data_IF_967814174694
#
_entry.id   IF_967814174694
#
_cell.length_a   1.000
_cell.length_b   1.000
_cell.length_c   1.000
_cell.angle_alpha   90.00
_cell.angle_beta   90.00
_cell.angle_gamma   90.00
#
_symmetry.space_group_name_H-M   'P 1'
#
loop_
_entity.id
_entity.type
_entity.pdbx_description
1 polymer ?
#
# COMPACT_ATOMS: atom_id res chain seq x y z
N UNK A 1 56.10 43.02 -2.51
CA UNK A 1 54.95 44.27 -2.84
C UNK A 1 54.06 43.70 -3.26
N UNK A 2 52.90 43.92 -3.21
CA UNK A 2 51.85 43.65 -4.66
C UNK A 2 51.43 44.68 -5.26
N UNK A 3 51.26 45.05 -6.17
CA UNK A 3 50.65 46.27 -7.34
C UNK A 3 49.68 46.68 -6.82
N UNK A 4 49.36 47.26 -6.79
CA UNK A 4 47.86 47.62 -6.72
C UNK A 4 47.03 47.82 -8.06
N UNK A 5 45.40 47.11 -7.30
CA UNK A 5 44.57 47.29 -8.72
C UNK A 5 43.89 48.60 -9.56
N UNK A 6 44.36 48.86 -10.26
CA UNK A 6 43.82 50.06 -11.38
C UNK A 6 42.44 49.00 -12.07
N UNK A 7 41.37 50.10 -11.36
CA UNK A 7 39.63 49.80 -11.94
C UNK A 7 40.25 50.23 -13.16
N UNK A 8 40.03 49.74 -14.55
CA UNK A 8 39.83 50.16 -15.84
C UNK A 8 37.97 50.45 -16.14
N UNK A 9 37.69 51.48 -16.00
CA UNK A 9 36.53 51.97 -16.78
C UNK A 9 36.37 51.85 -18.07
N UNK A 10 35.42 50.96 -18.46
CA UNK A 10 35.19 50.73 -20.12
C UNK A 10 33.71 51.20 -20.32
N UNK A 11 33.78 51.79 -21.64
CA UNK A 11 32.21 52.48 -21.97
C UNK A 11 31.60 51.35 -23.07
N UNK A 12 30.50 50.73 -22.53
CA UNK A 12 29.45 49.87 -23.25
C UNK A 12 28.21 50.93 -24.09
N UNK A 13 28.60 50.54 -25.54
CA UNK A 13 27.75 51.46 -26.58
C UNK A 13 26.51 50.90 -27.00
N UNK A 14 26.25 49.96 -26.49
CA UNK A 14 24.83 48.83 -26.32
C UNK A 14 24.85 48.08 -25.64
N UNK A 15 23.69 47.50 -25.20
CA UNK A 15 23.57 45.89 -24.44
C UNK A 15 22.32 45.77 -24.75
N UNK A 16 22.38 44.48 -25.39
CA UNK A 16 20.91 43.73 -26.44
C UNK A 16 20.80 42.30 -25.62
N UNK A 17 19.55 42.31 -25.26
CA UNK A 17 18.93 41.11 -24.38
C UNK A 17 17.95 40.65 -25.45
N UNK A 18 18.56 39.28 -25.67
CA UNK A 18 17.26 38.90 -26.58
C UNK A 18 16.65 37.90 -25.46
N UNK A 19 15.47 37.99 -24.88
CA UNK A 19 14.42 37.30 -24.21
C UNK A 19 14.33 36.07 -25.40
N UNK A 20 14.38 34.51 -24.66
CA UNK A 20 14.27 33.54 -25.40
C UNK A 20 12.80 33.45 -25.65
N UNK A 21 12.18 33.05 -26.82
CA UNK A 21 10.78 33.21 -27.27
C UNK A 21 10.56 31.78 -27.66
N UNK A 22 9.91 31.35 -26.91
CA UNK A 22 9.06 29.66 -27.05
C UNK A 22 9.92 28.65 -27.75
N UNK A 23 9.33 27.19 -27.36
CA UNK A 23 9.69 26.16 -27.87
C UNK A 23 10.16 25.37 -28.63
N UNK A 24 10.81 25.19 -28.84
CA UNK A 24 10.79 23.84 -29.99
C UNK A 24 11.55 22.79 -29.63
N UNK A 25 11.16 21.95 -29.45
CA UNK A 25 11.69 20.25 -29.09
C UNK A 25 12.68 19.89 -30.66
N UNK A 26 14.01 19.62 -30.00
CA UNK A 26 14.39 18.62 -30.99
C UNK A 26 15.42 17.51 -30.00
N UNK A 27 15.22 16.21 -29.87
CA UNK A 27 15.86 15.08 -29.41
C UNK A 27 17.31 15.37 -30.13
N UNK A 28 18.99 15.16 -29.17
CA UNK A 28 19.04 14.18 -28.90
C UNK A 28 20.61 14.24 -28.11
N UNK A 29 20.96 12.72 -27.70
CA UNK A 29 22.46 12.66 -27.00
C UNK A 29 23.14 12.94 -25.56
N UNK A 30 22.55 12.26 -24.53
CA UNK A 30 23.31 12.74 -23.62
C UNK A 30 24.74 12.58 -23.47
N UNK A 31 25.14 13.19 -22.87
CA UNK A 31 26.43 12.46 -21.67
C UNK A 31 26.52 12.16 -20.32
N UNK A 32 26.72 10.77 -20.43
CA UNK A 32 26.31 10.20 -18.85
C UNK A 32 27.71 11.37 -17.88
N UNK A 33 26.85 12.07 -16.65
CA UNK A 33 27.78 12.20 -15.72
C UNK A 33 27.09 11.10 -14.75
N UNK A 34 27.67 10.27 -13.81
CA UNK A 34 27.46 9.25 -13.10
C UNK A 34 26.87 9.68 -11.85
N UNK A 35 25.86 8.81 -12.17
CA UNK A 35 24.58 8.54 -10.31
C UNK A 35 25.89 8.76 -8.97
N UNK A 36 25.19 10.16 -8.09
CA UNK A 36 25.21 9.70 -7.12
C UNK A 36 23.87 10.07 -6.21
N UNK A 37 23.36 8.76 -6.49
CA UNK A 37 22.23 7.88 -5.68
C UNK A 37 22.40 8.41 -4.09
N UNK A 38 22.93 9.36 -3.53
CA UNK A 38 22.89 9.36 -1.72
C UNK A 38 21.82 10.19 -0.91
N UNK A 39 20.42 9.87 -1.50
CA UNK A 39 19.48 10.47 -0.87
C UNK A 39 19.53 10.22 0.84
N UNK A 40 20.48 10.65 1.43
CA UNK A 40 20.42 11.00 2.73
C UNK A 40 18.98 12.38 3.20
N UNK A 41 18.26 11.91 4.16
CA UNK A 41 17.23 13.26 4.23
C UNK A 41 17.99 14.42 4.32
N UNK A 42 17.86 15.77 3.75
CA UNK A 42 17.87 16.92 4.34
C UNK A 42 17.74 16.89 5.55
N UNK A 43 19.34 17.37 6.27
CA UNK A 43 18.73 18.00 7.75
C UNK A 43 17.93 18.63 7.96
N UNK A 44 17.40 19.09 9.24
CA UNK A 44 16.27 19.83 9.34
C UNK A 44 17.23 21.17 9.48
N UNK A 45 16.57 22.31 9.34
CA UNK A 45 17.28 23.46 9.44
C UNK A 45 17.99 23.81 10.36
N UNK A 46 18.70 23.60 10.86
CA UNK A 46 19.81 23.81 11.89
C UNK A 46 18.86 25.71 12.93
N UNK A 47 18.94 26.10 13.90
CA UNK A 47 18.02 26.95 14.49
C UNK A 47 19.46 28.37 14.17
N UNK A 48 18.98 28.83 14.16
CA UNK A 48 19.91 30.19 14.60
C UNK A 48 21.15 30.58 13.80
N UNK A 49 21.56 30.46 12.93
CA UNK A 49 22.58 31.18 12.35
C UNK A 49 21.79 32.12 11.30
N UNK A 50 21.43 33.38 11.74
CA UNK A 50 21.43 34.37 10.78
C UNK A 50 22.40 34.88 10.20
N UNK A 51 22.92 35.04 9.07
CA UNK A 51 24.23 35.46 8.86
C UNK A 51 24.19 37.22 8.78
N UNK A 52 24.74 37.42 9.75
CA UNK A 52 25.05 38.83 10.13
C UNK A 52 25.28 39.38 9.25
N UNK A 53 24.95 40.66 8.48
CA UNK A 53 25.80 41.57 7.20
C UNK A 53 26.72 41.64 7.87
N UNK A 54 27.81 42.01 6.85
CA UNK A 54 29.01 42.81 7.00
C UNK A 54 29.52 44.07 6.68
N UNK A 55 30.09 44.65 7.84
CA UNK A 55 30.28 46.41 7.44
C UNK A 55 31.39 46.47 6.24
N UNK A 56 30.42 47.60 5.27
CA UNK A 56 31.26 47.94 4.05
C UNK A 56 32.28 48.42 4.49
N UNK A 57 32.70 49.01 5.17
CA UNK A 57 34.12 50.03 5.73
C UNK A 57 35.13 49.52 6.53
N UNK A 58 34.77 48.70 7.13
CA UNK A 58 35.87 47.80 7.97
C UNK A 58 36.03 46.15 7.58
N UNK A 59 34.79 45.58 6.82
CA UNK A 59 34.79 44.47 6.33
C UNK A 59 34.60 42.85 7.20
N UNK A 60 34.44 43.72 8.29
CA UNK A 60 33.70 42.77 10.20
C UNK A 60 32.34 42.51 10.19
N UNK A 61 32.56 41.48 11.07
CA UNK A 61 30.80 41.42 11.21
C UNK A 61 30.32 42.09 12.02
N UNK A 62 29.03 42.93 11.62
CA UNK A 62 28.37 43.45 12.54
C UNK A 62 27.60 42.65 13.46
N UNK A 63 28.49 42.59 15.00
CA UNK A 63 27.72 42.29 16.16
C UNK A 63 26.93 42.86 16.64
N UNK A 64 26.07 42.43 17.29
CA UNK A 64 25.13 43.65 18.09
C UNK A 64 25.70 44.99 19.35
N UNK A 65 27.28 44.29 19.73
CA UNK A 65 27.47 45.16 20.70
C UNK A 65 28.45 46.17 20.22
N UNK A 66 28.40 46.67 18.78
CA UNK A 66 29.31 47.56 18.39
C UNK A 66 28.45 48.74 17.99
N UNK A 67 27.42 49.16 18.81
CA UNK A 67 26.61 50.45 18.07
C UNK A 67 26.17 50.60 17.19
N UNK A 68 25.50 49.78 16.60
CA UNK A 68 25.57 50.10 14.83
C UNK A 68 24.76 50.98 14.96
N UNK A 69 25.04 52.11 13.40
CA UNK A 69 23.53 53.24 12.55
C UNK A 69 23.16 52.51 11.84
N UNK A 70 21.57 53.02 11.38
CA UNK A 70 21.11 52.89 9.96
C UNK A 70 21.21 54.37 9.85
N UNK A 71 21.57 54.49 7.94
CA UNK A 71 21.43 55.72 7.88
C UNK A 71 19.61 55.35 7.10
N UNK A 72 19.40 56.84 6.82
CA UNK A 72 18.35 56.90 6.10
C UNK A 72 17.62 56.13 4.61
N UNK A 73 18.70 55.32 4.06
CA UNK A 73 18.62 54.22 3.00
C UNK A 73 18.60 53.41 3.53
N UNK A 74 18.61 52.73 5.23
CA UNK A 74 18.59 51.89 5.69
C UNK A 74 19.96 50.50 5.78
N UNK A 75 21.08 51.08 4.84
CA UNK A 75 22.08 50.74 5.44
C UNK A 75 23.18 50.75 6.59
N UNK A 76 23.37 49.49 7.23
CA UNK A 76 23.71 49.56 8.51
C UNK A 76 25.82 49.61 8.58
N UNK A 77 26.12 50.07 9.19
CA UNK A 77 27.56 50.85 9.21
C UNK A 77 27.91 50.35 11.45
N UNK A 78 29.06 50.25 11.97
CA UNK A 78 29.58 50.49 12.68
C UNK A 78 29.45 52.01 13.18
N UNK A 79 28.96 52.66 14.44
CA UNK A 79 29.26 54.11 14.45
C UNK A 79 30.42 54.73 14.21
N UNK A 80 31.68 53.84 14.99
CA UNK A 80 32.73 54.32 14.43
C UNK A 80 33.66 54.29 12.88
N UNK A 81 32.54 53.58 12.00
CA UNK A 81 32.76 53.34 10.63
C UNK A 81 32.22 54.64 10.06
N UNK A 82 31.05 54.89 10.28
CA UNK A 82 30.71 55.98 9.55
C UNK A 82 30.45 57.19 9.88
N UNK A 83 31.73 57.15 11.14
CA UNK A 83 31.90 59.07 11.50
C UNK A 83 33.62 59.27 11.05
N UNK A 84 34.18 57.89 11.35
CA UNK A 84 35.33 58.09 10.16
C UNK A 84 35.09 58.33 8.71
N UNK A 85 33.89 58.08 8.01
CA UNK A 85 33.52 58.56 6.31
C UNK A 85 33.55 59.87 6.54
N UNK A 86 34.20 60.69 5.23
CA UNK A 86 34.43 61.74 5.46
C UNK A 86 33.50 62.53 4.16
N UNK A 87 32.28 61.90 3.60
CA UNK A 87 31.69 62.26 3.04
C UNK A 87 29.82 62.29 3.39
N UNK A 88 28.85 63.24 3.70
CA UNK A 88 27.70 63.35 3.67
C UNK A 88 27.07 62.71 3.11
N UNK A 89 27.35 61.67 2.82
CA UNK A 89 26.45 60.22 2.47
C UNK A 89 26.68 59.09 2.28
N UNK A 90 25.38 58.00 2.12
CA UNK A 90 25.82 56.80 2.68
C UNK A 90 26.79 56.38 1.57
N UNK A 91 27.92 56.12 1.99
CA UNK A 91 28.72 54.55 1.25
C UNK A 91 27.93 53.57 0.35
N UNK A 92 27.22 52.65 0.74
CA UNK A 92 26.83 52.36 -0.30
C UNK A 92 25.80 52.58 -1.28
N UNK A 93 24.86 53.52 -1.04
CA UNK A 93 23.88 53.99 -2.26
C UNK A 93 24.06 55.61 -1.77
N UNK A 94 24.83 56.61 -1.62
CA UNK A 94 25.47 57.40 -2.39
C UNK A 94 23.79 58.76 -1.61
N UNK A 95 23.39 58.04 -1.25
CA UNK A 95 21.77 59.23 -0.88
C UNK A 95 22.42 59.91 0.80
N UNK A 96 22.43 61.38 0.20
CA UNK A 96 22.54 62.29 1.16
C UNK A 96 21.30 62.63 1.86
N UNK A 97 21.12 62.93 2.83
CA UNK A 97 20.14 63.27 3.95
C UNK A 97 19.92 65.30 3.91
N UNK A 98 19.30 65.63 2.96
CA UNK A 98 19.33 67.16 2.77
C UNK A 98 19.23 67.47 4.18
N UNK A 99 20.24 68.15 4.69
CA UNK A 99 20.36 69.12 5.87
C UNK A 99 19.11 70.62 5.38
N UNK A 100 18.39 70.47 5.91
CA UNK A 100 17.40 71.90 5.63
C UNK A 100 17.96 73.55 5.26
N UNK A 101 18.98 73.56 4.63
CA UNK A 101 19.19 74.64 4.54
C UNK A 101 20.17 74.99 3.15
N UNK A 102 19.72 76.00 2.62
CA UNK A 102 19.74 77.01 1.35
C UNK A 102 19.26 75.73 -0.24
N UNK A 103 18.15 76.01 -0.70
CA UNK A 103 17.64 76.37 -2.04
C UNK A 103 18.46 76.66 -2.74
N UNK A 104 19.24 76.75 -3.43
CA UNK A 104 20.24 77.48 -4.61
C UNK A 104 18.68 77.38 -5.97
N UNK A 105 18.27 78.18 -6.10
CA UNK A 105 17.36 78.13 -7.31
C UNK A 105 17.71 77.94 -8.60
N UNK A 106 19.43 77.50 -8.77
CA UNK A 106 19.83 77.67 -10.01
C UNK A 106 20.47 75.94 -9.75
N UNK A 107 20.73 75.12 -8.88
CA UNK A 107 20.91 73.99 -8.91
C UNK A 107 20.14 72.40 -9.04
N UNK A 108 19.28 72.06 -10.43
CA UNK A 108 18.82 70.66 -10.35
C UNK A 108 17.90 70.56 -9.35
N UNK A 109 19.50 69.42 -8.59
CA UNK A 109 19.42 68.44 -7.67
C UNK A 109 18.87 68.97 -6.01
N UNK A 110 18.74 70.14 -6.01
CA UNK A 110 18.26 70.37 -4.92
C UNK A 110 16.81 71.33 -4.59
N UNK A 111 15.84 70.52 -6.02
CA UNK A 111 14.41 70.55 -5.19
C UNK A 111 13.70 69.46 -4.84
N UNK A 112 12.74 69.33 -4.41
CA UNK A 112 12.29 67.62 -3.81
C UNK A 112 11.69 67.22 -4.77
N UNK A 113 11.47 65.94 -5.13
CA UNK A 113 11.36 65.13 -6.07
C UNK A 113 10.04 65.27 -6.86
N UNK A 114 9.53 65.79 -7.83
CA UNK A 114 8.94 66.06 -8.49
C UNK A 114 8.17 67.27 -8.91
N UNK A 115 9.40 68.64 -8.73
CA UNK A 115 9.42 69.92 -9.18
C UNK A 115 9.58 70.04 -10.54
N UNK A 116 8.28 69.97 -11.38
CA UNK A 116 7.64 70.00 -12.98
C UNK A 116 6.87 69.23 -13.28
N UNK A 117 6.50 68.14 -12.37
CA UNK A 117 5.39 67.37 -12.98
C UNK A 117 3.85 67.96 -12.55
N UNK A 118 3.50 68.83 -13.64
CA UNK A 118 1.79 68.69 -13.32
C UNK A 118 1.19 67.93 -12.24
N UNK A 119 1.40 67.86 -10.93
CA UNK A 119 0.82 67.64 -9.28
C UNK A 119 -0.95 67.75 -10.07
N UNK A 120 -1.60 67.08 -10.81
CA UNK A 120 -3.09 67.24 -10.90
C UNK A 120 -3.50 65.99 -10.43
N UNK A 121 -4.95 65.75 -9.93
CA UNK A 121 -5.55 64.55 -10.40
C UNK A 121 -5.81 63.99 -11.43
N UNK A 122 -5.46 62.69 -12.00
CA UNK A 122 -6.09 62.01 -13.24
C UNK A 122 -7.26 62.16 -13.22
N UNK A 123 -8.16 62.14 -12.49
CA UNK A 123 -9.35 61.81 -12.98
C UNK A 123 -10.02 63.17 -12.92
N UNK A 124 -9.82 64.38 -12.08
CA UNK A 124 -10.45 65.60 -12.11
C UNK A 124 -9.52 66.80 -12.39
N UNK A 125 -8.35 67.15 -12.43
CA UNK A 125 -7.60 67.75 -12.89
C UNK A 125 -7.41 69.08 -11.68
N UNK A 126 -8.20 68.52 -10.52
CA UNK A 126 -7.52 69.29 -9.23
C UNK A 126 -6.26 69.57 -8.85
N UNK A 127 -5.71 70.52 -8.19
CA UNK A 127 -3.99 70.90 -8.00
C UNK A 127 -4.07 70.36 -6.49
N UNK A 128 -4.83 70.75 -5.49
CA UNK A 128 -4.92 70.53 -4.22
C UNK A 128 -5.46 69.26 -3.77
N UNK A 129 -4.99 68.61 -2.27
CA UNK A 129 -4.78 67.79 -1.52
C UNK A 129 -4.85 66.33 -2.16
N UNK A 130 -3.56 66.49 -3.11
CA UNK A 130 -3.19 65.07 -4.07
C UNK A 130 -2.23 64.37 -3.45
N UNK A 131 -2.27 62.81 -3.80
CA UNK A 131 -2.24 61.64 -3.00
C UNK A 131 -1.68 60.89 -3.92
N UNK A 132 -0.05 60.11 -4.26
CA UNK A 132 0.63 59.74 -4.91
C UNK A 132 0.55 58.06 -4.28
N UNK A 133 -0.12 57.05 -5.13
CA UNK A 133 -0.31 55.80 -5.04
C UNK A 133 1.38 55.30 -5.07
N UNK A 134 1.90 54.45 -4.15
CA UNK A 134 3.02 54.13 -4.03
C UNK A 134 3.27 52.51 -4.98
N UNK A 135 2.30 52.10 -5.27
CA UNK A 135 2.76 50.50 -6.34
C UNK A 135 2.25 51.58 -7.47
N UNK A 136 1.91 51.75 -8.32
CA UNK A 136 1.93 52.17 -9.41
C UNK A 136 1.53 53.96 -10.09
N UNK A 137 2.59 54.58 -8.90
CA UNK A 137 2.46 56.04 -9.26
C UNK A 137 1.20 56.78 -10.04
N UNK A 138 -0.08 56.56 -9.17
CA UNK A 138 -1.26 56.95 -9.95
C UNK A 138 -1.98 58.13 -9.15
N UNK A 139 -2.33 59.37 -9.63
CA UNK A 139 -2.21 60.77 -8.71
C UNK A 139 -3.71 60.40 -8.70
N UNK A 140 -4.25 60.81 -7.52
CA UNK A 140 -5.57 60.88 -6.82
C UNK A 140 -5.80 62.03 -6.28
N UNK A 141 -7.09 62.86 -6.02
CA UNK A 141 -7.42 63.87 -5.00
C UNK A 141 -7.96 63.40 -3.75
N UNK A 142 -7.83 63.86 -2.40
CA UNK A 142 -7.91 63.40 -1.22
C UNK A 142 -9.35 62.85 -1.04
N UNK A 143 -9.52 62.30 0.21
CA UNK A 143 -10.78 61.91 0.24
C UNK A 143 -12.11 63.03 0.30
N UNK A 144 -11.81 64.41 0.48
CA UNK A 144 -12.81 65.68 1.20
C UNK A 144 -12.91 66.30 -0.08
N UNK A 145 -12.26 66.11 -1.15
CA UNK A 145 -12.27 66.93 -1.85
C UNK A 145 -12.88 65.66 -3.61
N UNK A 146 -12.73 64.83 -4.37
CA UNK A 146 -12.88 63.91 -4.46
C UNK A 146 -12.93 62.33 -4.56
N UNK A 147 -12.31 62.50 -3.52
CA UNK A 147 -11.74 60.63 -3.22
C UNK A 147 -11.58 59.74 -4.66
N UNK A 148 -10.63 60.22 -5.88
CA UNK A 148 -9.91 59.34 -6.78
C UNK A 148 -9.00 58.79 -6.03
N UNK A 149 -8.16 59.13 -5.11
CA UNK A 149 -6.98 58.12 -4.55
C UNK A 149 -7.84 56.71 -3.69
N UNK A 150 -8.95 57.55 -3.08
CA UNK A 150 -9.72 55.74 -2.45
C UNK A 150 -10.46 55.11 -3.25
N UNK A 151 -10.69 55.66 -4.26
CA UNK A 151 -11.87 54.91 -5.31
C UNK A 151 -10.70 53.98 -6.54
N UNK A 152 -9.49 54.04 -6.49
CA UNK A 152 -8.06 53.97 -6.95
C UNK A 152 -7.75 52.99 -6.18
N UNK A 153 -8.00 52.65 -4.71
CA UNK A 153 -7.27 51.97 -4.15
C UNK A 153 -8.83 50.35 -3.75
N UNK A 154 -10.41 50.94 -4.65
CA UNK A 154 -11.37 49.50 -4.51
C UNK A 154 -11.49 49.57 -5.49
N UNK A 155 -10.59 49.85 -7.13
CA UNK A 155 -10.60 49.27 -8.39
C UNK A 155 -9.19 48.40 -8.42
N UNK A 156 -8.01 49.33 -7.98
CA UNK A 156 -6.91 48.50 -8.27
C UNK A 156 -6.15 47.63 -7.18
N UNK A 157 -6.72 47.56 -5.76
CA UNK A 157 -6.40 47.04 -4.67
C UNK A 157 -4.97 47.61 -4.17
N UNK A 158 -4.92 48.85 -5.02
CA UNK A 158 -3.11 49.38 -4.22
C UNK A 158 -3.37 49.90 -2.86
N UNK A 159 -2.99 49.37 -2.01
CA UNK A 159 -3.25 50.02 -0.15
C UNK A 159 -2.89 51.20 0.14
N UNK A 160 -1.46 51.52 -0.55
CA UNK A 160 -0.64 52.79 -0.08
C UNK A 160 -0.79 53.60 -0.83
N UNK A 161 -0.98 55.61 -0.29
CA UNK A 161 -0.78 56.37 -0.98
C UNK A 161 -0.08 57.36 -0.11
N UNK A 162 0.59 57.81 -0.81
CA UNK A 162 1.46 59.03 0.24
C UNK A 162 0.52 60.61 -0.20
N UNK A 163 0.68 61.00 0.85
CA UNK A 163 0.14 62.59 0.47
C UNK A 163 1.30 63.88 0.33
N UNK A 164 1.16 64.30 -0.70
CA UNK A 164 2.15 65.15 -1.48
C UNK A 164 2.79 66.17 -0.65
N UNK A 165 1.91 67.03 0.12
CA UNK A 165 2.12 67.76 1.03
C UNK A 165 2.79 67.57 2.52
N UNK A 166 2.57 66.53 3.18
CA UNK A 166 3.02 66.23 4.49
C UNK A 166 3.88 65.41 3.99
N UNK A 167 4.17 64.47 2.72
CA UNK A 167 4.42 63.32 2.78
C UNK A 167 4.36 61.84 3.98
N UNK A 168 3.43 62.17 4.74
CA UNK A 168 2.33 60.69 5.31
C UNK A 168 2.08 59.81 4.23
N UNK A 169 1.96 58.61 4.75
CA UNK A 169 1.67 57.53 3.97
C UNK A 169 0.39 56.87 4.67
N UNK A 170 -0.86 57.01 4.30
CA UNK A 170 -1.83 56.44 4.52
C UNK A 170 -1.74 54.64 4.11
N UNK A 171 -2.62 54.25 4.42
CA UNK A 171 -2.84 52.26 4.14
C UNK A 171 -4.56 52.50 4.26
N UNK A 172 -5.05 52.42 3.04
CA UNK A 172 -6.73 52.34 2.86
C UNK A 172 -6.77 50.99 3.50
N UNK A 173 -6.23 49.61 3.39
CA UNK A 173 -6.68 48.22 3.71
C UNK A 173 -6.81 48.71 5.80
N UNK A 174 -5.86 49.01 6.23
CA UNK A 174 -5.93 49.62 7.47
C UNK A 174 -6.83 50.97 7.76
N UNK A 175 -6.87 51.68 7.10
CA UNK A 175 -7.81 52.70 7.02
C UNK A 175 -6.89 53.78 8.47
N UNK A 176 -5.49 53.59 8.55
CA UNK A 176 -4.59 54.13 9.31
C UNK A 176 -3.81 54.85 8.69
N UNK A 177 -2.83 55.80 9.59
CA UNK A 177 -1.57 56.51 9.09
C UNK A 177 -0.76 55.28 9.05
N UNK A 178 0.47 55.23 8.34
CA UNK A 178 1.36 54.84 8.42
C UNK A 178 3.00 55.41 9.04
N UNK A 179 3.15 55.22 10.37
CA UNK A 179 3.90 55.61 11.36
C UNK A 179 5.14 55.35 11.01
N UNK A 180 6.77 56.01 10.36
CA UNK A 180 7.55 55.33 10.35
C UNK A 180 7.94 54.78 11.72
N UNK A 181 8.09 53.46 12.05
CA UNK A 181 8.92 52.86 12.91
C UNK A 181 10.26 53.10 12.47
N UNK A 182 10.83 53.95 13.08
CA UNK A 182 12.56 53.34 13.14
C UNK A 182 12.42 52.29 14.15
N UNK A 183 12.89 51.34 13.66
CA UNK A 183 12.94 50.02 14.31
C UNK A 183 14.56 50.11 14.63
N UNK A 184 15.13 50.63 16.02
CA UNK A 184 16.22 50.00 16.40
C UNK A 184 16.15 48.44 16.61
N UNK A 185 17.01 47.49 16.06
CA UNK A 185 16.54 46.00 16.01
C UNK A 185 16.90 45.70 17.36
N UNK A 186 16.80 45.76 18.27
CA UNK A 186 17.39 45.57 19.70
C UNK A 186 16.21 46.29 20.52
N UNK A 187 15.44 45.55 21.44
CA UNK A 187 14.35 46.36 22.50
C UNK A 187 13.69 47.38 21.94
N UNK A 188 11.95 46.77 22.14
CA UNK A 188 10.92 47.56 22.08
C UNK A 188 11.03 48.62 22.96
N UNK A 189 12.19 49.75 22.70
CA UNK A 189 12.27 51.12 23.81
C UNK A 189 11.96 51.75 22.78
N UNK A 190 10.34 52.69 22.47
CA UNK A 190 10.13 53.84 21.79
C UNK A 190 10.88 55.16 22.16
N UNK A 191 12.12 55.19 21.38
CA UNK A 191 12.80 56.59 21.50
C UNK A 191 12.36 57.76 21.04
N UNK A 192 11.49 58.89 21.87
CA UNK A 192 10.75 59.87 21.77
C UNK A 192 12.39 60.93 21.24
N UNK A 193 12.47 60.95 20.07
CA UNK A 193 13.95 62.03 19.71
C UNK A 193 13.59 63.26 20.76
N UNK A 194 14.53 64.07 21.58
CA UNK A 194 14.78 65.33 22.05
C UNK A 194 14.03 66.06 20.88
N UNK A 195 13.08 66.30 21.47
CA UNK A 195 12.27 67.85 20.94
C UNK A 195 13.64 69.03 21.24
N UNK A 196 14.40 69.16 20.17
CA UNK A 196 15.17 70.79 19.79
C UNK A 196 13.86 71.25 20.56
N UNK A 197 13.82 72.32 21.77
CA UNK A 197 14.30 73.75 21.38
C UNK A 197 14.02 74.12 23.17
N UNK A 198 14.87 75.14 23.42
CA UNK A 198 14.33 76.42 24.73
C UNK A 198 15.04 75.75 25.77
N UNK A 199 16.57 75.44 26.23
CA UNK A 199 17.11 75.50 27.09
C UNK A 199 18.57 75.94 26.47
N UNK A 200 18.99 77.01 26.32
CA UNK A 200 20.01 77.34 26.09
C UNK A 200 20.35 78.69 25.63
N UNK A 201 20.07 79.80 26.50
CA UNK A 201 20.16 81.15 26.32
C UNK A 201 20.04 81.53 27.70
N UNK A 202 21.26 82.29 28.54
CA UNK A 202 21.27 83.29 29.07
C UNK A 202 20.82 82.98 30.75
N UNK A 203 21.84 83.19 31.57
CA UNK A 203 21.81 84.32 32.58
C UNK A 203 21.15 83.37 34.23
N UNK A 204 22.44 83.68 35.50
CA UNK A 204 22.14 83.11 36.56
C UNK A 204 20.89 83.23 36.94
N UNK A 205 20.48 82.54 37.71
CA UNK A 205 19.62 82.64 39.01
C UNK A 205 19.60 81.56 39.70
N UNK A 206 20.16 81.98 41.08
CA UNK A 206 19.91 81.57 42.47
C UNK A 206 18.93 80.64 43.03
N UNK A 207 17.90 79.91 42.71
CA UNK A 207 16.85 79.24 43.63
C UNK A 207 16.78 77.94 43.38
N UNK A 208 16.61 77.45 45.14
CA UNK A 208 16.08 77.25 46.69
C UNK A 208 16.10 76.01 47.47
N UNK A 209 16.52 75.91 48.87
CA UNK A 209 16.46 74.33 49.00
C UNK A 209 15.07 73.76 48.76
N UNK A 210 14.48 73.63 48.45
CA UNK A 210 13.51 72.72 48.41
C UNK A 210 13.13 71.77 47.51
N UNK A 211 13.59 70.56 46.59
CA UNK A 211 13.14 69.60 45.91
C UNK A 211 13.56 68.69 46.77
N UNK A 212 12.50 67.70 47.10
CA UNK A 212 12.55 66.24 47.67
C UNK A 212 13.63 65.82 46.69
N UNK A 213 14.57 65.54 46.74
CA UNK A 213 15.73 65.00 46.10
C UNK A 213 15.83 63.76 46.64
N UNK A 214 15.35 62.59 46.54
CA UNK A 214 14.86 60.78 46.72
C UNK A 214 16.69 60.47 46.57
N UNK A 215 17.40 60.33 48.22
CA UNK A 215 18.61 59.93 48.55
C UNK A 215 19.14 58.78 47.31
N UNK A 216 20.31 59.13 46.48
CA UNK A 216 20.69 58.38 45.78
C UNK A 216 20.79 56.55 46.11
N UNK A 217 21.24 56.47 47.26
CA UNK A 217 20.95 55.11 48.11
C UNK A 217 19.30 54.64 48.04
N UNK A 218 18.39 55.66 47.93
CA UNK A 218 17.12 54.72 47.91
C UNK A 218 16.71 54.30 46.77
N UNK A 219 17.58 55.12 45.45
CA UNK A 219 16.80 54.92 44.22
C UNK A 219 17.86 53.15 44.12
N UNK A 220 19.06 53.86 44.22
CA UNK A 220 19.92 52.01 44.32
C UNK A 220 18.98 50.65 44.64
N UNK A 221 18.61 51.05 45.75
CA UNK A 221 17.78 49.84 46.53
C UNK A 221 16.18 50.04 46.60
N UNK A 222 15.94 50.81 45.63
CA UNK A 222 15.00 50.29 44.57
C UNK A 222 15.19 49.33 43.18
N UNK A 223 15.94 49.99 42.60
CA UNK A 223 17.03 49.09 41.59
C UNK A 223 17.50 47.95 41.45
N UNK A 224 17.70 47.30 43.45
CA UNK A 224 18.07 46.43 43.48
C UNK A 224 16.66 45.24 43.60
N UNK A 225 15.90 45.93 44.15
CA UNK A 225 14.51 45.54 44.21
C UNK A 225 13.50 44.97 43.25
N UNK A 226 13.53 45.83 42.23
CA UNK A 226 12.82 45.87 40.56
C UNK A 226 14.16 44.72 39.99
N UNK A 227 15.04 44.92 40.16
CA UNK A 227 16.42 43.93 39.37
C UNK A 227 15.92 42.62 40.13
N UNK A 228 15.85 42.44 41.47
CA UNK A 228 15.59 40.79 41.94
C UNK A 228 13.99 40.61 41.89
N UNK A 229 12.77 41.73 41.56
CA UNK A 229 11.80 41.08 40.71
C UNK A 229 11.61 40.40 39.61
N UNK A 230 12.49 41.22 38.88
CA UNK A 230 12.31 41.05 37.52
C UNK A 230 13.09 39.56 37.21
N UNK A 231 14.49 39.48 37.96
CA UNK A 231 15.67 38.08 37.61
C UNK A 231 14.25 37.15 38.31
N UNK A 232 13.26 37.33 39.55
CA UNK A 232 12.62 36.32 40.34
C UNK A 232 11.49 35.75 38.76
N UNK A 233 11.10 37.00 38.40
CA UNK A 233 9.75 36.44 37.11
C UNK A 233 10.37 36.03 35.81
N UNK A 234 11.46 36.20 35.55
CA UNK A 234 12.32 35.60 34.23
C UNK A 234 12.73 34.22 34.69
N UNK A 235 13.11 33.78 35.83
CA UNK A 235 13.47 32.71 36.44
C UNK A 235 12.10 31.56 36.22
N UNK A 236 11.25 32.35 37.18
CA UNK A 236 9.50 31.84 36.67
C UNK A 236 9.27 31.56 35.63
N UNK A 237 9.10 32.51 34.55
CA UNK A 237 9.18 32.05 33.19
C UNK A 237 9.77 31.11 32.81
N UNK A 238 11.43 30.80 32.68
CA UNK A 238 12.18 30.05 32.57
C UNK A 238 11.70 28.48 32.93
N UNK A 239 11.74 28.50 33.84
CA UNK A 239 11.27 27.00 34.99
C UNK A 239 9.41 26.48 34.08
N UNK A 240 8.53 27.70 33.92
CA UNK A 240 7.06 27.20 33.43
C UNK A 240 7.29 26.21 31.83
N UNK A 241 8.13 27.30 30.80
CA UNK A 241 8.49 26.98 29.26
C UNK A 241 9.32 25.86 29.56
N UNK A 242 10.64 25.66 30.37
CA UNK A 242 11.24 24.36 30.21
C UNK A 242 10.68 23.16 30.88
N UNK A 243 9.78 23.38 31.75
CA UNK A 243 8.25 22.09 32.05
C UNK A 243 7.40 21.84 31.06
N UNK A 244 7.17 22.72 30.14
CA UNK A 244 6.02 22.67 29.12
C UNK A 244 6.91 21.82 27.69
N UNK A 245 8.16 22.36 27.67
CA UNK A 245 9.09 22.21 26.51
C UNK A 245 9.24 20.02 26.79
N UNK A 246 10.13 20.34 28.67
CA UNK A 246 9.35 18.62 28.96
C UNK A 246 8.63 17.48 28.36
N UNK A 247 7.34 18.13 28.74
CA UNK A 247 6.44 17.45 28.80
C UNK A 247 6.24 17.29 26.95
N UNK A 248 6.20 18.38 26.60
CA UNK A 248 6.31 18.12 24.60
C UNK A 248 7.63 17.28 24.35
N UNK A 249 9.11 16.79 24.90
CA UNK A 249 9.47 16.42 24.14
C UNK A 249 9.48 14.68 24.92
N UNK A 250 8.73 14.74 26.02
CA UNK A 250 8.01 13.32 26.50
C UNK A 250 7.22 12.32 26.17
N UNK A 251 6.35 13.57 25.44
CA UNK A 251 4.92 13.14 24.95
C UNK A 251 5.55 12.85 23.39
N UNK A 252 6.67 13.51 22.41
CA UNK A 252 7.09 13.21 21.79
C UNK A 252 7.59 11.87 21.53
N UNK A 253 8.46 12.01 22.30
CA UNK A 253 9.43 10.69 22.41
C UNK A 253 8.60 9.08 22.79
N UNK A 254 7.45 9.53 23.52
CA UNK A 254 6.47 8.47 24.01
C UNK A 254 5.75 8.01 22.62
N UNK A 255 5.36 8.92 21.65
CA UNK A 255 4.98 8.94 20.12
C UNK A 255 5.65 8.11 19.27
N UNK A 256 6.84 8.16 19.58
CA UNK A 256 7.71 7.80 17.67
C UNK A 256 8.03 6.50 18.81
N UNK A 257 8.20 6.27 19.97
CA UNK A 257 8.59 4.93 20.44
C UNK A 257 7.11 4.26 19.98
N UNK A 258 6.14 4.54 20.39
CA UNK A 258 4.71 3.55 20.17
C UNK A 258 4.67 3.05 18.43
N UNK A 259 5.02 4.02 17.71
CA UNK A 259 5.08 4.10 16.25
C UNK A 259 6.26 3.14 16.03
N UNK A 260 7.13 3.00 16.35
CA UNK A 260 8.39 2.54 16.06
C UNK A 260 7.98 0.83 16.33
N UNK A 261 7.59 0.36 17.60
CA UNK A 261 6.87 -0.60 17.97
C UNK A 261 5.90 -1.01 16.69
N UNK A 262 4.86 -0.06 16.60
CA UNK A 262 4.06 -0.81 15.49
C UNK A 262 4.21 -0.62 14.05
N UNK A 263 5.53 -0.05 13.53
CA UNK A 263 6.12 -0.16 12.72
C UNK A 263 6.93 -1.37 12.59
N UNK A 264 7.13 -1.81 13.51
CA UNK A 264 7.82 -3.43 13.28
C UNK A 264 6.82 -4.26 13.53
N UNK A 265 6.01 -4.47 14.25
CA UNK A 265 4.96 -5.39 14.51
C UNK A 265 3.87 -5.26 12.70
N UNK A 266 3.90 -4.31 12.33
CA UNK A 266 3.24 -4.41 10.20
C UNK A 266 4.42 -5.10 9.68
N UNK A 267 6.08 -4.61 10.00
CA UNK A 267 6.73 -5.91 9.31
C UNK A 267 6.75 -7.22 9.73
N UNK A 268 6.87 -7.63 10.52
CA UNK A 268 6.32 -8.41 11.10
C UNK A 268 4.79 -9.48 10.70
N UNK A 269 4.14 -8.72 10.83
CA UNK A 269 2.72 -9.22 10.21
C UNK A 269 2.67 -9.48 8.27
N UNK A 270 3.03 -8.68 8.10
CA UNK A 270 3.17 -8.67 6.73
C UNK A 270 4.53 -9.52 5.78
N UNK A 271 5.25 -9.98 6.63
CA UNK A 271 5.92 -11.36 6.33
C UNK A 271 5.33 -12.31 6.79
N UNK A 272 4.79 -12.20 7.78
CA UNK A 272 3.95 -13.67 8.41
C UNK A 272 2.76 -14.03 7.01
N UNK A 273 2.42 -12.55 6.81
CA UNK A 273 1.02 -13.30 5.46
C UNK A 273 1.78 -13.45 3.97
N UNK A 274 3.16 -12.90 3.92
CA UNK A 274 3.89 -13.42 2.28
C UNK A 274 3.88 -15.32 2.61
N UNK A 275 4.26 -15.40 3.62
CA UNK A 275 4.79 -16.42 4.38
C UNK A 275 3.56 -17.94 3.52
N UNK A 276 2.44 -17.39 4.47
CA UNK A 276 1.13 -17.89 4.20
C UNK A 276 0.35 -17.77 2.95
N UNK A 277 0.92 -16.52 2.14
CA UNK A 277 0.09 -16.29 0.59
C UNK A 277 1.16 -17.43 -0.37
N UNK A 278 2.08 -17.64 -0.11
CA UNK A 278 2.77 -18.49 -0.47
C UNK A 278 2.58 -19.97 -0.25
N UNK A 279 2.35 -20.32 0.73
CA UNK A 279 1.86 -21.79 1.19
C UNK A 279 0.39 -22.24 0.69
N UNK A 280 -0.44 -20.91 0.45
CA UNK A 280 -1.86 -20.88 0.17
C UNK A 280 -1.32 -21.48 -1.39
N UNK A 281 -0.51 -20.41 -2.37
CA UNK A 281 -0.49 -20.56 -3.85
C UNK A 281 0.18 -21.70 -4.12
N UNK A 282 1.13 -22.86 -3.18
CA UNK A 282 1.72 -23.61 -3.47
C UNK A 282 0.36 -24.93 -2.95
N UNK A 283 -0.33 -24.93 -2.39
CA UNK A 283 -1.39 -25.39 -1.60
C UNK A 283 -2.07 -25.75 -3.21
N UNK A 284 -2.75 -24.23 -3.69
CA UNK A 284 -3.50 -24.02 -4.11
C UNK A 284 -3.13 -24.53 -6.14
N UNK A 285 -2.33 -24.76 -6.38
CA UNK A 285 -1.49 -24.76 -7.92
C UNK A 285 -0.98 -26.52 -8.13
N UNK A 286 -0.73 -27.02 -6.81
CA UNK A 286 0.20 -27.87 -6.67
C UNK A 286 -0.50 -28.89 -6.10
N UNK A 287 -1.33 -29.12 -5.10
CA UNK A 287 -1.21 -29.84 -3.81
C UNK A 287 -2.93 -30.68 -4.77
N UNK A 288 -3.72 -29.18 -4.34
CA UNK A 288 -5.63 -29.64 -4.40
C UNK A 288 -5.27 -30.02 -6.77
N UNK A 289 -4.73 -29.70 -7.54
CA UNK A 289 -4.85 -30.47 -8.93
C UNK A 289 -3.89 -32.15 -8.68
N UNK A 290 -3.37 -32.21 -7.95
CA UNK A 290 -2.84 -33.37 -8.22
C UNK A 290 -3.87 -34.69 -6.98
N UNK A 291 -4.48 -34.24 -6.02
CA UNK A 291 -5.42 -34.75 -5.34
C UNK A 291 -6.57 -34.96 -6.35
N UNK A 292 -6.82 -33.81 -7.04
CA UNK A 292 -8.06 -33.91 -8.17
C UNK A 292 -7.96 -35.33 -8.76
N UNK A 293 -6.57 -35.04 -9.23
CA UNK A 293 -5.98 -36.21 -10.38
C UNK A 293 -6.23 -37.58 -9.88
N UNK A 294 -5.36 -38.03 -8.35
CA UNK A 294 -5.33 -38.98 -7.79
C UNK A 294 -6.72 -39.70 -7.02
N UNK A 295 -7.74 -38.30 -6.98
CA UNK A 295 -9.40 -39.15 -6.81
C UNK A 295 -9.69 -39.72 -7.76
N UNK A 296 -9.61 -38.78 -8.52
CA UNK A 296 -10.50 -39.44 -10.43
C UNK A 296 -9.91 -40.23 -10.59
N UNK A 297 -8.27 -41.43 -10.12
CA UNK A 297 -7.85 -42.40 -10.74
C UNK A 297 -8.61 -43.29 -9.75
N UNK A 298 -8.49 -43.48 -8.77
CA UNK A 298 -9.15 -44.25 -7.54
C UNK A 298 -10.91 -44.20 -7.80
N UNK A 299 -11.10 -43.47 -8.12
CA UNK A 299 -12.75 -43.47 -9.04
C UNK A 299 -13.00 -44.07 -10.22
N UNK A 300 -11.96 -44.33 -10.94
CA UNK A 300 -11.82 -44.78 -12.59
C UNK A 300 -11.41 -46.38 -11.79
N UNK A 301 -10.61 -46.21 -10.97
CA UNK A 301 -10.46 -47.70 -10.98
C UNK A 301 -11.46 -48.53 -9.83
N UNK A 302 -12.33 -47.68 -9.00
CA UNK A 302 -13.13 -48.03 -8.26
C UNK A 302 -14.49 -48.79 -9.33
N UNK A 303 -14.83 -47.67 -10.52
CA UNK A 303 -15.97 -48.16 -11.53
C UNK A 303 -15.22 -49.67 -12.21
N UNK A 304 -13.92 -49.59 -12.74
CA UNK A 304 -13.52 -50.68 -12.98
C UNK A 304 -13.36 -52.24 -12.40
N UNK A 305 -13.19 -52.21 -11.19
CA UNK A 305 -13.54 -53.34 -10.22
C UNK A 305 -15.18 -53.18 -9.95
N UNK A 306 -15.87 -51.99 -9.64
CA UNK A 306 -17.09 -52.78 -9.75
C UNK A 306 -17.96 -53.18 -11.19
N UNK A 307 -17.55 -52.39 -12.32
CA UNK A 307 -17.72 -53.50 -13.77
C UNK A 307 -17.23 -54.66 -13.74
N UNK A 308 -16.06 -55.27 -13.53
CA UNK A 308 -15.41 -56.38 -13.26
C UNK A 308 -16.51 -57.10 -12.55
N UNK A 309 -17.02 -57.08 -11.15
CA UNK A 309 -17.84 -57.72 -10.53
C UNK A 309 -19.01 -57.98 -11.11
N UNK A 310 -19.79 -56.90 -11.79
CA UNK A 310 -20.91 -56.74 -12.20
C UNK A 310 -20.89 -58.05 -13.28
N UNK A 311 -19.57 -57.85 -14.31
CA UNK A 311 -19.82 -59.55 -15.60
C UNK A 311 -19.33 -60.48 -14.59
N UNK A 312 -18.74 -60.31 -13.91
CA UNK A 312 -18.20 -61.89 -12.79
C UNK A 312 -19.84 -62.27 -12.27
N UNK A 313 -20.52 -61.27 -11.75
CA UNK A 313 -21.84 -61.77 -11.37
C UNK A 313 -22.87 -62.14 -12.29
N UNK A 314 -22.90 -61.95 -13.35
CA UNK A 314 -23.50 -61.88 -14.70
C UNK A 314 -22.81 -63.70 -15.28
N UNK A 315 -21.23 -63.55 -15.61
CA UNK A 315 -21.02 -64.98 -15.64
C UNK A 315 -21.09 -66.02 -15.11
N UNK A 316 -21.10 -65.68 -13.63
CA UNK A 316 -21.82 -66.82 -12.52
C UNK A 316 -23.03 -67.42 -12.59
N UNK A 317 -23.94 -65.97 -12.63
CA UNK A 317 -25.18 -66.61 -13.24
C UNK A 317 -26.00 -67.69 -14.68
N UNK A 318 -25.02 -67.52 -15.20
CA UNK A 318 -24.98 -67.81 -16.95
C UNK A 318 -24.27 -69.49 -15.96
N UNK A 319 -23.28 -69.54 -15.97
CA UNK A 319 -22.77 -70.36 -15.54
C UNK A 319 -23.58 -71.61 -14.09
N UNK A 320 -24.03 -70.72 -13.22
CA UNK A 320 -25.12 -71.83 -12.73
C UNK A 320 -26.41 -72.02 -13.55
N UNK A 321 -26.89 -71.02 -14.48
CA UNK A 321 -28.19 -71.78 -15.10
C UNK A 321 -27.79 -72.80 -16.20
N UNK A 322 -26.61 -73.20 -16.57
CA UNK A 322 -25.93 -74.09 -17.71
C UNK A 322 -25.44 -75.33 -16.82
N UNK A 323 -25.20 -75.14 -15.47
CA UNK A 323 -24.84 -75.89 -14.56
C UNK A 323 -26.47 -76.73 -14.25
N UNK A 324 -27.70 -76.25 -13.73
CA UNK A 324 -28.92 -76.48 -14.06
C UNK A 324 -29.71 -77.37 -14.65
N UNK A 325 -29.48 -76.72 -16.09
CA UNK A 325 -30.13 -77.09 -17.35
C UNK A 325 -29.14 -78.23 -17.72
N UNK A 326 -27.36 -78.62 -17.29
CA UNK A 326 -27.09 -80.04 -17.20
C UNK A 326 -27.28 -81.02 -16.62
N UNK A 327 -27.44 -80.69 -15.41
CA UNK A 327 -28.11 -81.35 -14.47
C UNK A 327 -29.05 -82.03 -14.79
N UNK A 328 -30.35 -81.45 -15.16
CA UNK A 328 -31.46 -82.10 -15.93
C UNK A 328 -31.29 -82.65 -16.55
N UNK A 329 -30.61 -82.66 -17.94
CA UNK A 329 -29.89 -83.15 -18.59
C UNK A 329 -29.35 -84.40 -18.68
N UNK A 330 -28.43 -84.31 -17.73
CA UNK A 330 -27.75 -85.24 -17.13
C UNK A 330 -28.62 -86.55 -16.36
N UNK A 331 -29.97 -86.07 -15.60
CA UNK A 331 -31.25 -86.72 -15.06
C UNK A 331 -31.48 -87.25 -16.48
N UNK A 332 -32.35 -86.55 -17.02
CA UNK A 332 -32.88 -87.01 -18.66
C UNK A 332 -32.80 -88.08 -19.19
N UNK A 333 -31.15 -88.23 -19.49
CA UNK A 333 -30.13 -89.60 -20.19
C UNK A 333 -30.12 -90.47 -19.21
N UNK A 334 -30.12 -90.04 -17.86
CA UNK A 334 -30.07 -91.70 -16.65
C UNK A 334 -31.05 -91.89 -16.99
N UNK A 335 -32.52 -91.36 -17.02
CA UNK A 335 -33.78 -91.89 -17.21
C UNK A 335 -33.62 -92.89 -18.66
N UNK A 336 -33.27 -92.52 -19.16
CA UNK A 336 -33.60 -92.69 -20.82
C UNK A 336 -32.65 -93.85 -20.33
N UNK A 337 -31.84 -94.13 -19.95
CA UNK A 337 -30.05 -95.26 -20.11
C UNK A 337 -30.95 -96.19 -19.34
N UNK A 338 -31.47 -96.36 -17.88
CA UNK A 338 -32.61 -96.73 -16.94
C UNK A 338 -33.81 -97.62 -17.75
N UNK A 339 -34.16 -96.85 -18.57
CA UNK A 339 -35.18 -97.21 -19.55
C UNK A 339 -35.17 -98.37 -20.67
N UNK A 340 -33.75 -97.71 -21.45
CA UNK A 340 -33.28 -98.47 -22.35
C UNK A 340 -32.66 -100.23 -21.92
N UNK A 341 -32.29 -99.81 -20.41
CA UNK A 341 -31.40 -100.86 -19.94
C UNK A 341 -32.81 -101.64 -19.68
N UNK A 342 -34.15 -101.09 -18.74
CA UNK A 342 -35.55 -102.13 -18.38
C UNK A 342 -35.67 -103.02 -19.58
N UNK A 343 -35.81 -102.30 -20.81
CA UNK A 343 -35.85 -102.76 -22.20
C UNK A 343 -35.36 -103.82 -22.47
N UNK A 344 -33.74 -103.38 -22.60
CA UNK A 344 -33.09 -104.53 -22.86
C UNK A 344 -32.91 -105.85 -22.05
N UNK A 345 -33.36 -105.86 -20.72
CA UNK A 345 -33.62 -107.04 -19.73
C UNK A 345 -34.95 -107.69 -20.47
N UNK A 346 -35.83 -106.83 -20.40
CA UNK A 346 -37.27 -107.32 -21.05
C UNK A 346 -36.63 -108.53 -22.38
N UNK A 347 -36.19 -107.48 -23.21
CA UNK A 347 -36.00 -108.22 -24.01
C UNK A 347 -35.04 -109.63 -24.02
N UNK A 348 -33.95 -109.67 -23.23
CA UNK A 348 -33.40 -110.71 -22.81
C UNK A 348 -33.90 -111.99 -22.18
N UNK A 349 -34.72 -111.66 -21.25
CA UNK A 349 -36.06 -112.23 -21.18
C UNK A 349 -36.89 -112.93 -22.07
N UNK A 350 -37.59 -112.23 -22.86
CA UNK A 350 -38.25 -113.09 -24.22
C UNK A 350 -37.38 -113.87 -24.57
N UNK A 351 -36.27 -113.53 -25.12
CA UNK A 351 -35.04 -114.11 -26.01
C UNK A 351 -34.83 -115.43 -25.09
N UNK A 352 -34.53 -115.49 -23.92
CA UNK A 352 -34.31 -116.23 -22.49
C UNK A 352 -35.79 -117.46 -22.92
N UNK A 353 -37.04 -117.02 -22.97
CA UNK A 353 -38.25 -118.14 -22.83
C UNK A 353 -38.64 -118.70 -24.67
N UNK A 354 -38.20 -117.68 -25.69
CA UNK A 354 -38.09 -117.80 -27.03
C UNK A 354 -37.40 -118.84 -27.05
N UNK A 355 -36.25 -119.11 -26.45
CA UNK A 355 -34.93 -119.98 -26.32
C UNK A 355 -35.18 -121.29 -25.95
N UNK A 356 -36.06 -121.23 -24.71
CA UNK A 356 -36.26 -122.26 -23.88
C UNK A 356 -38.01 -123.09 -25.01
N UNK A 357 -38.88 -122.24 -25.16
CA UNK A 357 -39.77 -122.89 -26.46
C UNK A 357 -38.95 -123.35 -27.78
N UNK A 358 -38.29 -123.03 -28.41
CA UNK A 358 -37.83 -123.45 -28.90
C UNK A 358 -36.71 -124.66 -28.51
N UNK A 359 -36.46 -124.75 -27.45
CA UNK A 359 -35.65 -126.07 -27.18
C UNK A 359 -36.63 -127.21 -26.39
N UNK A 360 -37.77 -126.29 -26.23
CA UNK A 360 -39.34 -127.28 -25.82
C UNK A 360 -39.70 -128.09 -26.97
N UNK A 361 -39.76 -127.34 -28.29
CA UNK A 361 -40.01 -127.40 -29.40
C UNK A 361 -39.22 -128.50 -30.17
N UNK A 362 -38.06 -128.24 -30.41
CA UNK A 362 -36.75 -129.16 -30.51
C UNK A 362 -36.62 -130.49 -30.12
N UNK A 363 -36.85 -130.47 -28.69
CA UNK A 363 -37.42 -132.05 -27.94
C UNK A 363 -38.41 -132.42 -28.42
N UNK A 364 -39.47 -132.11 -28.50
CA UNK A 364 -40.63 -132.44 -28.88
C UNK A 364 -40.51 -133.08 -30.38
N UNK A 365 -40.14 -131.94 -31.32
CA UNK A 365 -40.04 -132.54 -32.79
C UNK A 365 -38.91 -133.51 -32.88
N UNK A 366 -37.46 -134.06 -31.81
CA UNK A 366 -36.98 -134.62 -31.98
C UNK A 366 -37.31 -136.24 -31.01
N UNK A 367 -38.31 -135.84 -30.40
CA UNK A 367 -39.07 -136.86 -29.85
C UNK A 367 -40.03 -137.62 -30.40
N UNK A 368 -41.03 -137.11 -31.25
CA UNK A 368 -41.91 -137.40 -32.56
C UNK A 368 -40.83 -137.90 -33.42
N UNK A 369 -39.89 -137.77 -34.12
CA UNK A 369 -38.86 -138.38 -34.97
C UNK A 369 -38.45 -139.32 -34.19
N UNK A 370 -37.98 -139.57 -33.28
CA UNK A 370 -37.04 -140.55 -32.42
C UNK A 370 -38.61 -141.68 -32.52
N UNK A 371 -39.99 -141.69 -31.82
CA UNK A 371 -40.84 -142.28 -32.63
C UNK A 371 -41.23 -142.85 -33.36
N UNK A 372 -41.03 -142.00 -34.29
CA UNK A 372 -41.35 -142.51 -35.89
C UNK A 372 -40.13 -143.87 -36.57
N UNK A 373 -39.19 -143.29 -35.96
CA UNK A 373 -38.12 -143.74 -36.22
C UNK A 373 -38.27 -145.42 -35.25
N UNK A 374 -38.78 -145.10 -34.13
CA UNK A 374 -39.06 -146.33 -33.61
C UNK A 374 -40.17 -147.21 -33.93
N UNK A 375 -41.37 -146.65 -34.70
CA UNK A 375 -42.28 -147.20 -35.36
C UNK A 375 -41.85 -147.80 -36.84
N UNK A 376 -40.83 -146.92 -37.61
CA UNK A 376 -40.26 -147.32 -38.46
C UNK A 376 -39.05 -148.98 -38.78
N UNK A 377 -38.45 -148.59 -36.93
CA UNK A 377 -37.85 -149.79 -37.14
C UNK A 377 -38.31 -151.46 -36.15
N UNK A 378 -40.06 -150.89 -36.34
CA UNK A 378 -40.89 -152.07 -35.62
C UNK A 378 -41.07 -152.34 -34.45
N UNK A 379 -40.05 -151.15 -33.31
CA UNK A 379 -40.31 -151.72 -32.25
C UNK A 379 -41.85 -151.04 -31.29
N UNK A 380 -42.69 -150.19 -31.76
CA UNK A 380 -44.05 -150.25 -31.31
C UNK A 380 -44.86 -150.13 -32.04
N UNK A 381 -46.11 -150.44 -31.65
CA UNK A 381 -47.62 -150.45 -32.48
C UNK A 381 -48.48 -149.04 -32.15
N UNK A 382 -49.47 -148.70 -33.37
CA UNK A 382 -50.26 -147.81 -33.02
C UNK A 382 -51.28 -147.68 -32.00
N UNK A 383 -51.30 -149.01 -31.79
CA UNK A 383 -52.57 -148.76 -30.10
C UNK A 383 -51.71 -149.02 -28.23
N UNK A 384 -50.27 -148.49 -28.48
CA UNK A 384 -49.68 -148.10 -27.59
C UNK A 384 -49.41 -146.49 -26.95
N UNK A 385 -50.08 -145.80 -27.64
CA UNK A 385 -49.51 -144.75 -28.10
C UNK A 385 -50.91 -143.56 -27.85
N UNK A 386 -51.84 -144.21 -26.94
CA UNK A 386 -52.66 -143.81 -25.88
C UNK A 386 -52.97 -143.30 -24.46
N UNK A 387 -51.97 -144.41 -23.80
CA UNK A 387 -51.73 -144.32 -22.47
C UNK A 387 -50.19 -143.94 -21.88
N UNK A 388 -49.49 -142.99 -22.74
CA UNK A 388 -47.90 -142.38 -21.93
C UNK A 388 -48.43 -141.42 -20.89
N UNK A 389 -48.32 -141.37 -19.41
CA UNK A 389 -48.51 -140.58 -18.89
C UNK A 389 -46.75 -140.20 -18.51
N UNK A 390 -46.08 -139.07 -18.97
CA UNK A 390 -44.70 -138.63 -18.91
C UNK A 390 -44.82 -137.88 -17.71
N UNK A 391 -44.57 -138.03 -16.37
CA UNK A 391 -44.34 -137.23 -14.98
C UNK A 391 -42.83 -136.76 -15.29
N UNK A 392 -42.59 -135.09 -15.16
CA UNK A 392 -41.36 -134.39 -15.00
C UNK A 392 -40.67 -134.32 -13.22
N UNK A 393 -40.11 -134.54 -13.32
CA UNK A 393 -39.43 -134.37 -11.35
C UNK A 393 -39.29 -133.41 -11.09
N UNK A 394 -39.82 -132.59 -10.50
CA UNK A 394 -39.38 -131.16 -9.92
C UNK A 394 -38.13 -131.19 -9.00
N UNK A 395 -37.38 -130.01 -9.76
CA UNK A 395 -35.95 -129.94 -9.14
C UNK A 395 -35.60 -128.82 -7.99
N UNK A 396 -35.73 -128.92 -7.36
CA UNK A 396 -35.67 -128.26 -5.89
C UNK A 396 -34.54 -127.03 -6.25
N UNK A 397 -34.43 -125.80 -6.43
CA UNK A 397 -33.28 -124.69 -6.65
C UNK A 397 -32.71 -123.78 -5.26
N UNK A 398 -31.90 -124.44 -4.63
CA UNK A 398 -31.34 -123.09 -3.06
C UNK A 398 -31.98 -121.37 -3.01
N UNK A 399 -32.13 -121.59 -1.97
CA UNK A 399 -32.06 -120.30 -1.05
C UNK A 399 -30.41 -119.63 -1.36
N UNK A 400 -30.58 -118.20 -1.32
CA UNK A 400 -29.30 -117.50 -0.70
C UNK A 400 -30.07 -116.07 -0.46
N UNK A 401 -29.82 -116.11 0.40
CA UNK A 401 -30.37 -114.26 1.17
C UNK A 401 -28.93 -113.42 0.40
N UNK A 402 -29.16 -112.05 0.55
CA UNK A 402 -28.16 -111.31 1.19
C UNK A 402 -28.59 -109.70 1.93
N UNK A 403 -27.44 -110.10 3.13
CA UNK A 403 -27.37 -109.13 4.20
C UNK A 403 -27.36 -107.48 3.63
N UNK A 404 -28.16 -106.78 4.28
CA UNK A 404 -28.09 -105.23 4.84
C UNK A 404 -26.72 -104.59 4.19
N UNK A 405 -26.85 -103.28 3.79
CA UNK A 405 -25.58 -102.59 3.53
C UNK A 405 -26.14 -100.88 3.73
N UNK A 406 -26.11 -100.36 5.64
CA UNK A 406 -26.47 -98.83 5.32
C UNK A 406 -25.50 -98.09 5.67
N UNK A 407 -25.15 -97.22 4.54
CA UNK A 407 -24.27 -96.44 4.35
C UNK A 407 -24.27 -94.89 4.87
N UNK A 408 -24.03 -94.42 6.07
CA UNK A 408 -24.46 -92.87 5.99
C UNK A 408 -23.20 -92.44 5.82
N UNK A 409 -23.40 -91.01 5.40
CA UNK A 409 -21.92 -90.07 5.18
C UNK A 409 -21.82 -88.88 4.50
N UNK A 410 -22.00 -87.37 5.54
CA UNK A 410 -21.41 -86.41 5.02
C UNK A 410 -21.65 -85.73 4.02
N UNK A 411 -21.42 -84.42 4.16
CA UNK A 411 -21.25 -83.47 4.87
C UNK A 411 -21.84 -81.99 4.84
#
# INVERSE_FOLDING_TARGET
MREEGICHVTFIRSITIETPSEPKASSSKGSTVGHLSSLKPFPPPTPDLVELPTCTVCLERMDDTSGLITIPCQHVFHCTCLQSWTGSGCPVCRATNPAPQSVDPSDPYSHPFGHGISNICVTCDTTDDLWICLICGNVGCGRYKGGHAKEHWKETAHCFSLELETQHVWDYAGDMWVHRLIREKGEGKVVEFPSTDMAARDGGGQVGPDMDVVPRAKLDNIGMEYTNLLSSQLESQRVYFEEIISKAVDKAAKASAAAEVASSQAAEALSRLQLVEEEHNALKSEVIPKLERDLERERKRGDRSTEVARKLGQSLQEEKKINEGLLAKVQHVNKEMEAYKAQNEELSREVAEQKDMNHDLTLFISGQEKLREMEHEGKVTQEELEEGEASVPEKKGRDKGRSRGKGKGKQ
#
